data_IF_459825748343
#
_entry.id   IF_459825748343
#
_cell.length_a   1.000
_cell.length_b   1.000
_cell.length_c   1.000
_cell.angle_alpha   90.00
_cell.angle_beta   90.00
_cell.angle_gamma   90.00
#
_symmetry.space_group_name_H-M   'P 1'
#
loop_
_entity.id
_entity.type
_entity.pdbx_description
1 polymer ?
#
# COMPACT_ATOMS: atom_id res chain seq x y z
N UNK A 1 5.06 4.61 10.92
CA UNK A 1 3.74 6.15 10.71
C UNK A 1 3.41 6.21 9.20
N UNK A 2 3.06 5.52 8.40
CA UNK A 2 3.47 5.87 6.74
C UNK A 2 2.10 6.98 6.06
N UNK A 3 1.27 7.13 7.10
CA UNK A 3 0.11 7.82 6.83
C UNK A 3 0.34 9.18 7.24
N UNK A 4 0.79 9.33 8.18
CA UNK A 4 1.27 10.24 8.97
C UNK A 4 2.46 11.16 7.52
N UNK A 5 3.28 10.60 7.30
CA UNK A 5 4.38 11.35 6.49
C UNK A 5 3.71 11.49 4.93
N UNK A 6 3.01 10.59 4.67
CA UNK A 6 2.22 10.77 3.18
C UNK A 6 1.74 12.13 3.42
N UNK A 7 0.53 12.49 4.85
CA UNK A 7 -0.13 13.63 4.53
C UNK A 7 0.22 14.88 4.98
N UNK A 8 1.47 14.62 5.48
CA UNK A 8 2.11 15.87 5.61
C UNK A 8 2.83 16.54 4.23
N UNK A 9 3.84 15.70 3.56
CA UNK A 9 3.54 15.79 2.14
C UNK A 9 2.69 16.66 1.37
N UNK A 10 1.19 15.65 1.48
CA UNK A 10 0.01 16.93 1.04
C UNK A 10 -0.48 17.83 1.68
N UNK A 11 -0.12 18.19 2.93
CA UNK A 11 -0.19 19.06 3.41
C UNK A 11 0.76 20.22 2.91
N UNK A 12 1.93 20.13 2.57
CA UNK A 12 3.09 21.02 2.34
C UNK A 12 2.51 21.49 0.79
N UNK A 13 2.07 20.73 -0.15
CA UNK A 13 1.82 20.83 -1.36
C UNK A 13 0.35 21.36 -1.90
N UNK A 14 -0.57 21.40 -0.32
CA UNK A 14 -1.63 21.86 -0.56
C UNK A 14 -2.53 20.99 -0.85
N UNK A 15 -2.21 20.17 -1.54
CA UNK A 15 -2.81 19.15 -2.91
C UNK A 15 -3.08 17.59 -2.46
N UNK A 16 -3.80 16.93 -3.95
CA UNK A 16 -4.21 15.40 -3.12
C UNK A 16 -4.75 15.07 -2.19
N UNK A 17 -4.57 13.44 -2.10
CA UNK A 17 -5.42 12.69 -1.13
C UNK A 17 -4.62 11.66 -1.12
N UNK A 18 -5.17 11.48 0.52
CA UNK A 18 -4.89 9.91 0.75
C UNK A 18 -6.06 9.19 0.70
N UNK A 19 -6.47 7.57 0.62
CA UNK A 19 -6.95 6.96 1.23
C UNK A 19 -6.13 5.62 1.92
N UNK A 20 -6.50 5.49 2.98
CA UNK A 20 -6.31 3.98 4.23
C UNK A 20 -6.94 3.42 4.25
N UNK A 21 -7.05 2.28 3.53
CA UNK A 21 -7.81 1.00 4.27
C UNK A 21 -6.98 0.38 5.64
N UNK A 22 -8.06 -0.20 6.08
CA UNK A 22 -7.52 -0.66 7.92
C UNK A 22 -8.87 -1.58 8.78
N UNK A 23 -9.35 -2.50 8.11
CA UNK A 23 -10.03 -3.51 9.05
C UNK A 23 -10.02 -3.37 10.24
N UNK A 24 -10.46 -3.24 11.55
CA UNK A 24 -10.26 -3.55 12.59
C UNK A 24 -10.47 -4.52 13.28
N UNK A 25 -9.32 -4.75 13.56
CA UNK A 25 -9.06 -6.74 14.02
C UNK A 25 -9.70 -6.34 15.42
N UNK A 26 -11.13 -6.87 15.83
CA UNK A 26 -11.77 -6.30 16.99
C UNK A 26 -10.98 -7.64 18.36
N UNK A 27 -10.28 -7.35 18.43
CA UNK A 27 -9.68 -7.98 19.87
C UNK A 27 -10.10 -7.75 21.25
N UNK A 28 -10.68 -6.17 21.25
CA UNK A 28 -10.76 -5.37 22.49
C UNK A 28 -11.48 -4.20 21.91
N UNK A 29 -12.47 -4.25 22.73
CA UNK A 29 -13.43 -2.67 23.00
C UNK A 29 -12.87 -1.64 23.14
N UNK A 30 -13.01 -0.69 22.41
CA UNK A 30 -12.42 0.85 22.30
C UNK A 30 -10.85 0.72 20.92
N UNK A 31 -10.63 0.28 20.52
CA UNK A 31 -9.43 -0.18 19.61
C UNK A 31 -9.20 0.66 18.34
N UNK A 32 -10.87 1.08 17.88
CA UNK A 32 -11.17 1.94 17.28
C UNK A 32 -10.71 3.42 17.03
N UNK A 33 -10.52 3.62 18.14
CA UNK A 33 -10.19 5.13 18.65
C UNK A 33 -8.97 5.57 18.50
N UNK A 34 -8.40 4.53 18.32
CA UNK A 34 -6.45 4.62 18.33
C UNK A 34 -6.21 4.93 17.02
N UNK A 35 -7.29 4.25 16.05
CA UNK A 35 -7.01 3.88 14.34
C UNK A 35 -6.77 5.45 13.67
N UNK A 36 -5.42 5.89 13.27
CA UNK A 36 -5.32 7.28 13.01
C UNK A 36 -5.21 8.46 14.33
N UNK A 37 -4.75 7.90 15.65
CA UNK A 37 -4.51 8.65 16.57
C UNK A 37 -3.12 9.78 16.38
N UNK A 38 -2.29 9.11 15.62
CA UNK A 38 -1.01 9.89 15.28
C UNK A 38 -1.61 11.00 14.41
N UNK A 39 -2.29 11.12 13.36
CA UNK A 39 -2.72 11.79 12.46
C UNK A 39 -3.26 13.50 12.61
N UNK A 40 -2.43 14.37 12.99
CA UNK A 40 -3.76 15.54 13.23
C UNK A 40 -4.75 15.98 12.54
N UNK A 41 -5.80 16.46 13.48
CA UNK A 41 -7.12 16.92 12.71
C UNK A 41 -6.85 18.27 11.64
N UNK A 42 -5.62 18.70 11.69
CA UNK A 42 -5.74 19.76 10.34
C UNK A 42 -5.22 18.81 9.12
N UNK A 43 -4.88 17.49 9.19
CA UNK A 43 -4.29 16.58 8.21
C UNK A 43 -5.49 16.19 7.59
N UNK A 44 -6.17 15.79 8.41
CA UNK A 44 -7.49 15.09 8.07
C UNK A 44 -8.34 15.10 7.00
N UNK A 45 -8.29 16.67 6.68
CA UNK A 45 -8.77 17.11 5.20
C UNK A 45 -8.21 16.39 4.13
N UNK A 46 -7.28 16.05 4.64
CA UNK A 46 -6.43 15.22 3.00
C UNK A 46 -6.64 13.92 2.66
N UNK A 47 -7.58 13.48 3.99
CA UNK A 47 -7.50 11.64 4.33
C UNK A 47 -8.86 11.25 4.53
N UNK A 48 -8.95 10.23 3.90
CA UNK A 48 -10.11 9.36 3.85
C UNK A 48 -9.48 8.02 4.67
N UNK A 49 -10.12 7.65 5.64
CA UNK A 49 -9.74 6.05 6.30
C UNK A 49 -11.85 4.54 5.29
N UNK A 50 -11.09 4.04 4.95
CA UNK A 50 -11.99 2.80 4.69
C UNK A 50 -11.88 1.92 6.00
N UNK A 51 -12.70 1.41 6.72
CA UNK A 51 -12.35 0.51 7.60
C UNK A 51 -12.92 -1.02 7.53
N UNK A 52 -12.60 -1.25 6.26
CA UNK A 52 -12.53 -2.76 6.42
C UNK A 52 -11.69 -3.33 5.30
N UNK A 53 -11.35 -4.51 5.10
CA UNK A 53 -10.70 -5.59 4.55
C UNK A 53 -10.66 -5.04 3.15
N UNK A 54 -9.14 -5.57 2.42
CA UNK A 54 -8.73 -5.32 1.19
C UNK A 54 -9.69 -5.72 -0.05
N UNK A 55 -10.22 -6.86 0.40
CA UNK A 55 -11.22 -7.37 -0.64
C UNK A 55 -11.78 -6.72 -0.70
N UNK A 56 -12.81 -5.53 -0.04
CA UNK A 56 -13.79 -4.87 -0.14
C UNK A 56 -13.59 -3.67 -0.46
N UNK A 57 -12.52 -3.10 0.42
CA UNK A 57 -12.47 -1.76 0.68
C UNK A 57 -11.09 -1.32 -0.57
N UNK A 58 -10.24 -2.27 -1.60
CA UNK A 58 -9.78 -1.61 -2.45
C UNK A 58 -10.20 -1.34 -3.58
N UNK A 59 -11.55 -1.80 -3.91
CA UNK A 59 -12.28 -1.61 -5.03
C UNK A 59 -13.44 -0.52 -4.81
N UNK A 60 -13.45 -0.06 -3.77
CA UNK A 60 -14.00 1.14 -2.99
C UNK A 60 -12.96 2.38 -3.16
N UNK A 61 -11.82 2.11 -2.68
CA UNK A 61 -10.97 3.27 -2.91
C UNK A 61 -10.84 3.58 -4.57
N UNK A 62 -10.63 2.43 -5.31
CA UNK A 62 -10.06 2.83 -6.76
C UNK A 62 -11.34 3.37 -7.29
N UNK A 63 -12.63 3.44 -6.87
CA UNK A 63 -13.75 3.69 -7.41
C UNK A 63 -13.65 5.36 -7.50
N UNK A 64 -13.09 6.05 -6.14
CA UNK A 64 -13.12 7.09 -5.89
C UNK A 64 -11.78 8.13 -6.40
N UNK A 65 -10.78 6.98 -6.00
CA UNK A 65 -8.97 7.43 -6.85
C UNK A 65 -9.22 6.35 -8.15
N UNK A 66 -8.94 6.89 -9.12
CA UNK A 66 -9.06 5.96 -10.29
C UNK A 66 -7.34 5.93 -10.61
N UNK A 67 -7.01 7.40 -10.66
CA UNK A 67 -5.24 6.99 -11.26
C UNK A 67 -4.55 7.72 -9.68
N UNK A 68 -3.61 6.48 -9.34
CA UNK A 68 -2.74 6.70 -8.31
C UNK A 68 -1.59 6.98 -8.91
N UNK A 69 -0.65 8.18 -8.35
CA UNK A 69 0.81 8.41 -7.92
C UNK A 69 1.78 7.16 -7.41
N UNK A 70 1.07 6.89 -6.24
CA UNK A 70 1.49 6.05 -5.19
C UNK A 70 0.20 5.07 -4.58
N UNK A 71 1.33 4.00 -4.67
CA UNK A 71 0.59 2.77 -3.82
C UNK A 71 1.74 2.41 -2.77
N UNK A 72 1.12 2.31 -1.05
CA UNK A 72 2.13 1.70 0.23
C UNK A 72 0.97 0.48 0.85
N UNK A 73 1.64 -0.29 0.19
CA UNK A 73 0.90 -1.95 0.88
C UNK A 73 1.36 -2.37 2.18
N UNK A 74 0.79 -2.48 3.49
CA UNK A 74 1.12 -2.58 4.30
C UNK A 74 0.11 -3.33 5.25
N UNK A 75 -0.98 -4.67 4.22
CA UNK A 75 -1.95 -4.71 4.63
C UNK A 75 -1.91 -6.36 4.87
N UNK A 76 -2.22 -7.35 4.13
CA UNK A 76 -2.11 -8.87 4.16
C UNK A 76 -0.65 -9.44 4.43
N UNK A 77 -0.14 -10.35 5.64
CA UNK A 77 1.00 -10.73 5.15
C UNK A 77 0.77 -12.33 4.45
N UNK A 78 -0.28 -12.96 3.96
CA UNK A 78 -0.35 -13.93 3.22
C UNK A 78 0.03 -14.08 1.93
N UNK A 79 0.70 -14.72 1.01
CA UNK A 79 0.91 -14.84 -0.23
C UNK A 79 -0.49 -14.52 -1.30
N UNK A 80 -1.64 -15.61 -1.00
CA UNK A 80 -2.80 -15.03 -1.78
C UNK A 80 -3.43 -13.60 -1.82
N UNK A 81 -3.83 -13.10 -0.34
CA UNK A 81 -3.94 -11.80 -0.27
C UNK A 81 -3.42 -10.77 -1.20
N UNK A 82 -1.68 -10.84 -1.06
CA UNK A 82 -1.19 -9.67 -1.92
C UNK A 82 -1.01 -9.82 -3.15
N UNK A 83 -1.53 -11.42 -3.77
CA UNK A 83 -1.54 -11.67 -5.06
C UNK A 83 -2.68 -10.89 -6.18
N UNK A 84 -3.92 -11.58 -4.67
CA UNK A 84 -4.94 -10.87 -5.03
C UNK A 84 -5.33 -9.57 -5.41
N UNK A 85 -4.39 -8.74 -4.61
CA UNK A 85 -4.86 -7.38 -3.98
C UNK A 85 -3.63 -6.46 -5.07
N UNK A 86 -2.98 -6.66 -5.38
CA UNK A 86 -0.99 -6.47 -6.37
C UNK A 86 -1.48 -5.94 -7.40
N UNK A 87 -2.60 -6.72 -8.29
CA UNK A 87 -2.96 -6.67 -9.32
C UNK A 87 -3.81 -4.97 -9.55
N UNK A 88 -4.83 -5.10 -8.35
CA UNK A 88 -5.99 -4.08 -8.80
C UNK A 88 -5.19 -2.87 -8.23
N UNK A 89 -4.31 -2.61 -7.87
CA UNK A 89 -3.85 -1.43 -7.28
C UNK A 89 -2.79 -1.16 -8.75
N UNK A 90 -1.91 -2.34 -8.96
CA UNK A 90 -1.22 -1.67 -10.57
C UNK A 90 -1.63 -1.25 -11.42
N UNK A 91 -2.87 -1.54 -11.83
CA UNK A 91 -3.65 -1.26 -13.15
C UNK A 91 -4.01 -0.01 -12.77
N UNK A 92 -4.38 0.34 -11.24
CA UNK A 92 -5.28 2.15 -11.57
C UNK A 92 -3.56 2.94 -11.10
N UNK A 93 -2.26 1.90 -11.14
CA UNK A 93 -1.07 3.41 -10.85
C UNK A 93 -0.75 4.10 -12.08
N UNK A 94 -0.35 5.04 -11.97
CA UNK A 94 -0.12 5.72 -13.49
C UNK A 94 1.45 5.15 -13.78
N UNK A 95 1.90 5.28 -15.09
CA UNK A 95 3.19 5.50 -15.42
C UNK A 95 3.70 6.36 -14.87
N UNK A 96 5.15 6.59 -14.31
CA UNK A 96 5.59 7.16 -13.40
C UNK A 96 5.47 7.24 -11.68
N UNK A 97 4.55 6.46 -11.44
CA UNK A 97 4.05 5.80 -10.08
C UNK A 97 5.16 5.12 -9.33
N UNK A 98 4.62 4.64 -7.90
CA UNK A 98 5.45 3.99 -7.12
C UNK A 98 4.67 3.08 -6.63
N UNK A 99 4.67 1.87 -6.64
CA UNK A 99 4.59 0.99 -5.87
C UNK A 99 5.24 0.32 -4.70
N UNK A 100 4.28 0.52 -3.54
CA UNK A 100 5.77 0.26 -2.47
C UNK A 100 4.75 -0.68 -1.40
N UNK A 101 5.75 -1.89 -0.80
CA UNK A 101 5.21 -2.66 -0.35
C UNK A 101 5.97 -3.36 1.04
N UNK A 102 5.54 -3.15 2.13
CA UNK A 102 6.16 -3.67 3.28
C UNK A 102 5.97 -5.17 3.39
N UNK A 103 7.39 -5.74 4.46
CA UNK A 103 7.55 -7.33 4.73
C UNK A 103 7.62 -7.92 3.92
N UNK A 104 8.41 -7.86 2.58
CA UNK A 104 8.36 -8.73 1.67
C UNK A 104 9.19 -10.02 1.36
N UNK A 105 9.98 -9.71 2.69
CA UNK A 105 10.65 -11.07 2.96
C UNK A 105 9.84 -12.26 3.84
N UNK A 106 8.50 -11.88 4.12
CA UNK A 106 7.14 -12.66 4.73
C UNK A 106 6.68 -13.72 3.55
N UNK A 107 7.21 -13.50 2.27
CA UNK A 107 6.87 -14.55 1.52
C UNK A 107 7.14 -14.05 -0.08
N UNK A 108 7.20 -15.00 -1.17
CA UNK A 108 7.51 -14.42 -2.50
C UNK A 108 6.77 -14.07 -3.16
N UNK A 109 5.48 -13.36 -2.85
CA UNK A 109 4.63 -12.62 -3.70
C UNK A 109 5.09 -11.47 -4.07
N UNK A 110 5.73 -10.68 -3.57
CA UNK A 110 6.36 -9.38 -3.93
C UNK A 110 7.46 -9.85 -5.27
N UNK A 111 7.71 -10.60 -5.00
CA UNK A 111 8.93 -11.18 -6.58
C UNK A 111 8.51 -11.62 -7.50
N UNK A 112 7.37 -12.74 -6.87
CA UNK A 112 6.50 -12.90 -7.83
C UNK A 112 5.58 -12.18 -9.05
N UNK A 113 5.33 -10.85 -8.03
CA UNK A 113 4.85 -9.92 -8.72
C UNK A 113 5.12 -9.09 -9.64
N UNK A 114 6.70 -8.83 -9.38
CA UNK A 114 7.23 -7.40 -9.56
C UNK A 114 8.32 -8.46 -11.33
N UNK A 115 8.18 -9.64 -11.06
CA UNK A 115 8.72 -10.40 -12.62
C UNK A 115 6.87 -10.45 -13.81
N UNK A 116 6.08 -10.79 -12.74
CA UNK A 116 4.51 -10.68 -13.59
C UNK A 116 4.30 -9.78 -14.16
N UNK A 117 4.48 -8.20 -13.65
CA UNK A 117 4.80 -7.18 -14.06
C UNK A 117 6.01 -6.32 -15.22
N UNK A 118 6.85 -7.18 -14.95
CA UNK A 118 8.36 -7.51 -15.92
C UNK A 118 8.78 -5.68 -15.74
N UNK A 119 8.75 -5.42 -14.15
CA UNK A 119 9.80 -4.40 -13.49
C UNK A 119 10.68 -4.72 -12.65
N UNK A 120 11.98 -4.54 -12.68
CA UNK A 120 12.83 -4.94 -11.96
C UNK A 120 12.80 -3.55 -10.68
N UNK A 121 12.37 -5.04 -9.21
CA UNK A 121 12.17 -3.78 -8.03
C UNK A 121 13.28 -3.40 -7.51
N UNK A 122 13.27 -2.44 -6.69
CA UNK A 122 14.59 -1.95 -5.54
C UNK A 122 13.96 -2.62 -4.28
N UNK A 123 15.45 -3.04 -3.61
CA UNK A 123 14.53 -3.63 -2.42
C UNK A 123 15.56 -2.95 -1.16
N UNK A 124 14.97 -2.64 -0.50
CA UNK A 124 15.57 -1.68 0.82
C UNK A 124 15.47 -2.28 2.38
N UNK A 125 16.44 -2.65 2.78
CA UNK A 125 16.65 -3.04 4.23
C UNK A 125 16.54 -2.41 5.37
N UNK A 126 15.56 -3.03 5.81
CA UNK A 126 15.32 -2.08 7.23
C UNK A 126 15.44 -2.59 8.42
N UNK A 127 16.61 -1.87 9.22
CA UNK A 127 17.23 -2.83 10.48
C UNK A 127 16.45 -2.51 11.94
N UNK A 128 15.47 -3.63 12.35
CA UNK A 128 15.16 -3.59 13.56
C UNK A 128 15.48 -2.84 14.38
N UNK A 129 15.27 -2.81 15.55
CA UNK A 129 15.88 -2.88 17.27
C UNK A 129 15.94 -3.78 17.80
N UNK A 130 15.02 -4.98 17.62
CA UNK A 130 15.68 -6.79 17.37
C UNK A 130 16.74 -7.16 16.69
N UNK A 131 17.04 -6.09 16.19
CA UNK A 131 18.19 -7.33 15.30
C UNK A 131 17.96 -7.72 14.08
N UNK A 132 16.65 -8.12 14.15
CA UNK A 132 16.35 -8.57 12.78
C UNK A 132 16.16 -7.76 11.54
N UNK A 133 16.84 -8.14 10.62
CA UNK A 133 16.65 -7.16 9.16
C UNK A 133 15.29 -7.50 8.30
N UNK A 134 14.03 -6.38 8.10
CA UNK A 134 12.89 -6.54 7.43
C UNK A 134 13.35 -5.27 5.86
N UNK A 135 12.69 -5.79 5.21
CA UNK A 135 12.82 -5.48 3.38
C UNK A 135 11.03 -5.06 2.86
N UNK A 136 11.51 -3.52 2.57
CA UNK A 136 10.59 -2.79 1.68
C UNK A 136 11.26 -2.90 0.24
N UNK A 137 10.15 -3.53 -0.96
CA UNK A 137 9.82 -3.47 -2.02
C UNK A 137 9.32 -2.06 -2.47
N UNK A 138 10.35 -1.42 -3.35
CA UNK A 138 9.96 -0.41 -4.48
C UNK A 138 9.79 -1.04 -5.87
N UNK A 139 8.49 -0.10 -6.75
CA UNK A 139 8.81 -0.35 -8.20
C UNK A 139 8.07 0.52 -8.56
N UNK A 140 8.98 1.11 -9.48
CA UNK A 140 8.45 2.58 -10.58
C UNK A 140 8.08 1.60 -11.44
N UNK A 141 6.52 2.24 -11.38
CA UNK A 141 5.84 1.71 -13.01
C UNK A 141 6.50 2.61 -14.48
N UNK A 142 7.10 1.98 -14.88
CA UNK A 142 7.95 2.70 -16.34
C UNK A 142 6.91 2.68 -17.59
N UNK A 143 6.25 1.66 -17.41
CA UNK A 143 5.32 1.59 -18.62
C UNK A 143 4.07 0.07 -18.57
N UNK A 144 3.09 0.74 -19.33
CA UNK A 144 1.66 -0.28 -19.26
C UNK A 144 2.14 -1.22 -19.83
N UNK A 145 2.27 -2.69 -19.56
CA UNK A 145 2.11 -3.94 -19.70
C UNK A 145 1.23 -4.74 -19.63
N UNK A 146 0.26 -5.77 -20.12
CA UNK A 146 -0.70 -6.18 -20.02
C UNK A 146 0.09 -7.66 -18.82
N UNK A 147 -0.73 -7.60 -17.43
CA UNK A 147 -0.03 -8.82 -16.91
C UNK A 147 0.19 -10.38 -17.65
N UNK A 148 0.88 -10.63 -17.36
CA UNK A 148 1.25 -11.95 -18.75
C UNK A 148 0.58 -12.72 -17.44
N UNK A 149 -0.13 -13.83 -18.15
CA UNK A 149 -0.66 -15.09 -17.11
C UNK A 149 0.44 -16.15 -17.29
N UNK A 150 1.15 -16.18 -15.60
CA UNK A 150 2.76 -17.15 -15.60
C UNK A 150 1.47 -18.32 -14.41
N UNK A 151 1.41 -19.71 -15.16
CA UNK A 151 1.15 -20.67 -14.76
C UNK A 151 2.27 -20.33 -13.49
N UNK A 152 1.75 -21.18 -12.35
CA UNK A 152 2.57 -21.22 -11.16
C UNK A 152 2.57 -23.33 -11.15
#
# INVERSE_FOLDING_TARGET
WSSLSILLALADQNKGRLISTNLHYSKYEGDERYVGCAVPETLKRFWKLIPEEDRTAIPKALSELQLLDLVHYDSAKSYRARMESYPLLWDSLRVGGLFISDDIDDNLAFAHFSRLVSHRPIVVETPQASGVTKYVGVIQKHHDRPIKNIEF
#
